data_IF_674825502393
#
_entry.id   IF_674825502393
#
_cell.length_a   1.000
_cell.length_b   1.000
_cell.length_c   1.000
_cell.angle_alpha   90.00
_cell.angle_beta   90.00
_cell.angle_gamma   90.00
#
_symmetry.space_group_name_H-M   'P 1'
#
loop_
_entity.id
_entity.type
_entity.pdbx_description
1 polymer ?
#
# COMPACT_ATOMS: atom_id res chain seq x y z
N UNK A 1 -2.25 19.35 26.69
CA UNK A 1 -2.95 19.78 25.36
C UNK A 1 -3.52 18.57 23.96
N UNK A 2 -3.87 17.49 24.54
CA UNK A 2 -4.18 16.82 23.16
C UNK A 2 -6.01 16.63 23.39
N UNK A 3 -6.22 17.56 24.20
CA UNK A 3 -8.43 17.58 24.15
C UNK A 3 -8.69 18.63 23.03
N UNK A 4 -7.99 19.13 22.22
CA UNK A 4 -8.09 20.45 21.26
C UNK A 4 -8.76 19.26 20.35
N UNK A 5 -10.48 19.63 19.85
CA UNK A 5 -11.33 19.04 18.78
C UNK A 5 -10.71 19.19 17.51
N UNK A 6 -9.76 20.20 17.23
CA UNK A 6 -8.99 20.63 16.00
C UNK A 6 -7.83 19.51 15.54
N UNK A 7 -7.18 19.14 17.19
CA UNK A 7 -5.91 18.36 16.55
C UNK A 7 -6.20 16.68 16.44
N UNK A 8 -7.76 16.44 17.08
CA UNK A 8 -8.27 15.17 16.65
C UNK A 8 -8.58 14.99 15.22
N UNK A 9 -9.07 16.07 14.85
CA UNK A 9 -9.71 16.06 13.08
C UNK A 9 -8.61 16.24 12.31
N UNK A 10 -7.52 16.86 12.48
CA UNK A 10 -6.42 16.99 12.01
C UNK A 10 -5.83 15.35 11.68
N UNK A 11 -5.64 14.70 12.88
CA UNK A 11 -5.27 13.44 13.21
C UNK A 11 -6.26 12.06 12.04
N UNK A 12 -7.33 12.70 11.69
CA UNK A 12 -8.36 11.45 11.75
C UNK A 12 -8.12 11.62 10.09
N UNK A 13 -8.34 13.29 9.24
CA UNK A 13 -7.88 13.86 8.18
C UNK A 13 -6.57 13.49 7.85
N UNK A 14 -5.65 13.02 8.19
CA UNK A 14 -4.47 12.61 7.95
C UNK A 14 -4.14 10.66 7.87
N UNK A 15 -5.22 9.88 8.44
CA UNK A 15 -5.25 8.57 8.61
C UNK A 15 -6.29 8.36 7.39
N UNK A 16 -7.42 8.94 7.47
CA UNK A 16 -8.28 9.51 6.28
C UNK A 16 -8.12 9.45 4.43
N UNK A 17 -6.73 9.75 4.88
CA UNK A 17 -6.10 10.36 3.54
C UNK A 17 -4.94 9.25 3.01
N UNK A 18 -4.25 8.36 4.15
CA UNK A 18 -3.47 7.48 3.85
C UNK A 18 -3.97 5.93 3.75
N UNK A 19 -5.55 5.88 4.49
CA UNK A 19 -6.55 4.76 3.36
C UNK A 19 -7.17 4.96 2.60
N UNK A 20 -7.44 6.14 2.10
CA UNK A 20 -8.25 6.43 0.59
C UNK A 20 -6.73 6.21 -0.74
N UNK A 21 -5.31 6.38 -0.09
CA UNK A 21 -4.59 5.94 -0.96
C UNK A 21 -4.25 4.75 -0.91
N UNK A 22 -3.96 3.93 0.19
CA UNK A 22 -3.80 2.80 0.22
C UNK A 22 -5.22 1.89 -0.60
N UNK A 23 -6.10 2.01 0.02
CA UNK A 23 -7.38 1.16 -0.74
C UNK A 23 -7.25 1.20 -2.21
N UNK A 24 -7.03 2.66 -3.02
CA UNK A 24 -6.51 2.48 -4.25
C UNK A 24 -5.59 1.79 -5.17
N UNK A 25 -4.38 2.32 -4.15
CA UNK A 25 -3.03 1.37 -4.74
C UNK A 25 -2.63 -0.17 -4.79
N UNK A 26 -3.58 -0.74 -3.79
CA UNK A 26 -3.07 -1.93 -3.15
C UNK A 26 -4.11 -2.49 -4.17
N UNK A 27 -5.38 -2.89 -4.68
CA UNK A 27 -5.34 -3.64 -5.86
C UNK A 27 -4.79 -3.50 -7.24
N UNK A 28 -4.32 -2.10 -7.65
CA UNK A 28 -3.56 -1.57 -8.94
C UNK A 28 -2.23 -2.33 -8.55
N UNK A 29 -1.60 -2.56 -7.52
CA UNK A 29 0.14 -3.22 -7.36
C UNK A 29 -0.22 -4.84 -7.47
N UNK A 30 -0.99 -5.27 -6.69
CA UNK A 30 -1.42 -6.56 -7.18
C UNK A 30 -2.19 -6.90 -8.47
N UNK A 31 -2.71 -6.29 -8.78
CA UNK A 31 -2.99 -6.57 -10.70
C UNK A 31 -1.90 -6.43 -11.45
N UNK A 32 -1.20 -5.60 -11.20
CA UNK A 32 0.31 -5.15 -11.84
C UNK A 32 0.99 -6.76 -11.55
N UNK A 33 1.36 -7.04 -10.57
CA UNK A 33 1.87 -8.37 -9.97
C UNK A 33 1.99 -9.65 -10.38
N UNK A 34 0.44 -9.66 -10.73
CA UNK A 34 -0.71 -10.83 -11.08
C UNK A 34 -0.69 -10.63 -12.52
N UNK A 35 -0.34 -9.48 -13.48
CA UNK A 35 -0.97 -9.50 -15.16
C UNK A 35 -0.69 -11.30 -15.26
N UNK A 36 -1.20 -11.71 -16.36
CA UNK A 36 -0.81 -12.52 -17.37
C UNK A 36 -0.54 -14.25 -16.63
N UNK A 37 -0.89 -14.33 -15.04
CA UNK A 37 -0.98 -15.81 -14.74
C UNK A 37 -1.81 -16.33 -14.24
N UNK A 38 -3.39 -15.62 -14.56
CA UNK A 38 -4.50 -16.42 -14.24
C UNK A 38 -5.06 -16.04 -12.79
N UNK A 39 -4.11 -16.10 -11.52
CA UNK A 39 -4.20 -16.10 -10.16
C UNK A 39 -4.82 -14.68 -9.64
N UNK A 40 -5.78 -13.74 -10.31
CA UNK A 40 -5.62 -12.19 -9.74
C UNK A 40 -6.36 -12.61 -8.17
N UNK A 41 -7.84 -13.43 -8.24
CA UNK A 41 -8.72 -13.84 -7.54
C UNK A 41 -8.08 -14.75 -6.14
N UNK A 42 -7.06 -15.51 -6.86
CA UNK A 42 -6.51 -16.35 -5.54
C UNK A 42 -5.40 -15.43 -4.66
N UNK A 43 -4.52 -14.53 -5.58
CA UNK A 43 -3.83 -13.73 -4.79
C UNK A 43 -4.79 -12.52 -3.89
N UNK A 44 -5.83 -11.95 -4.19
CA UNK A 44 -6.39 -11.25 -3.64
C UNK A 44 -7.09 -11.55 -2.64
N UNK A 45 -7.38 -12.95 -2.73
CA UNK A 45 -8.07 -13.56 -1.73
C UNK A 45 -7.01 -13.64 0.14
N UNK A 46 -5.83 -14.06 -0.96
CA UNK A 46 -4.52 -14.49 0.45
C UNK A 46 -4.47 -12.50 1.19
N UNK A 47 -3.98 -11.81 -0.04
CA UNK A 47 -3.91 -10.61 0.92
C UNK A 47 -5.32 -10.23 1.47
N UNK A 48 -5.97 -10.13 1.58
CA UNK A 48 -7.26 -10.05 2.67
C UNK A 48 -7.40 -10.76 3.54
N UNK A 49 -6.77 -11.98 3.70
CA UNK A 49 -6.65 -12.55 4.38
C UNK A 49 -5.61 -12.18 5.86
N UNK A 50 -4.58 -12.04 4.74
CA UNK A 50 -3.68 -11.16 5.60
C UNK A 50 -3.89 -9.89 6.17
N UNK A 51 -4.40 -9.22 5.45
CA UNK A 51 -4.67 -7.97 5.98
C UNK A 51 -5.95 -7.84 6.94
N UNK A 52 -6.41 -9.38 7.21
CA UNK A 52 -7.88 -9.58 8.05
C UNK A 52 -7.26 -9.63 9.23
N UNK A 53 -6.00 -10.69 9.33
CA UNK A 53 -5.34 -11.85 10.35
C UNK A 53 -4.60 -10.20 10.57
N UNK A 54 -4.06 -9.33 9.94
CA UNK A 54 -3.23 -8.25 11.03
C UNK A 54 -3.93 -7.13 11.29
N UNK A 55 -5.49 -7.21 11.15
CA UNK A 55 -6.16 -5.67 11.66
C UNK A 55 -6.75 -6.96 13.54
N UNK A 56 -6.63 -8.11 13.32
CA UNK A 56 -7.68 -8.64 14.50
C UNK A 56 -6.05 -8.92 15.20
N UNK A 57 -5.05 -8.99 15.09
CA UNK A 57 -3.77 -9.55 15.65
C UNK A 57 -3.26 -8.08 16.28
N UNK A 58 -3.37 -6.60 15.47
CA UNK A 58 -2.94 -5.34 15.94
C UNK A 58 -4.03 -5.25 17.35
N UNK A 59 -5.26 -5.52 17.09
CA UNK A 59 -6.42 -5.29 17.91
C UNK A 59 -5.97 -5.78 18.83
N UNK A 60 -6.09 -6.83 19.10
CA UNK A 60 -5.56 -8.00 19.95
C UNK A 60 -4.28 -7.33 21.26
N UNK A 61 -3.00 -7.23 20.30
CA UNK A 61 -1.68 -6.83 20.70
C UNK A 61 -2.26 -5.37 21.68
N UNK A 62 -2.77 -4.40 20.97
CA UNK A 62 -3.32 -2.81 21.25
C UNK A 62 -3.76 -3.19 22.51
N UNK A 63 -4.89 -3.72 22.24
CA UNK A 63 -5.84 -4.18 23.77
C UNK A 63 -4.88 -4.22 25.14
N UNK A 64 -4.23 -5.65 24.69
CA UNK A 64 -3.27 -5.84 26.08
C UNK A 64 -2.19 -4.95 26.47
N UNK A 65 -1.52 -4.46 25.49
CA UNK A 65 -0.41 -3.18 25.74
C UNK A 65 -1.74 -1.62 26.77
N UNK A 66 -2.62 -1.51 26.44
CA UNK A 66 -3.62 -0.64 26.66
C UNK A 66 -4.01 -0.66 28.54
N UNK A 67 -4.16 -1.85 28.37
CA UNK A 67 -4.68 -2.86 29.68
C UNK A 67 -3.12 -2.82 30.50
N UNK A 68 -2.20 -2.98 29.96
CA UNK A 68 -0.99 -3.38 31.13
C UNK A 68 -0.28 -2.15 30.71
N UNK A 69 -0.03 -1.06 30.19
CA UNK A 69 0.68 0.02 30.49
C UNK A 69 0.55 1.10 29.71
N UNK A 70 -0.94 1.30 29.10
CA UNK A 70 -1.91 2.11 28.51
C UNK A 70 -1.40 2.63 27.25
N UNK A 71 -2.12 3.79 26.63
CA UNK A 71 -2.72 4.06 25.79
C UNK A 71 -1.09 4.55 24.45
N UNK A 72 -0.05 5.40 25.02
CA UNK A 72 0.94 5.92 24.93
C UNK A 72 1.92 4.60 24.53
N UNK A 73 1.91 3.69 25.17
CA UNK A 73 2.77 2.28 24.91
C UNK A 73 2.33 1.27 23.76
N UNK A 74 0.69 1.60 23.72
CA UNK A 74 0.11 0.76 22.78
C UNK A 74 0.23 1.45 21.42
N UNK A 75 -0.20 3.20 21.35
CA UNK A 75 0.11 3.44 19.94
C UNK A 75 1.89 3.64 19.20
N UNK A 76 2.28 3.64 20.33
CA UNK A 76 4.49 3.28 20.01
C UNK A 76 4.37 1.71 19.83
N UNK A 77 4.11 1.12 19.81
CA UNK A 77 4.07 -0.47 19.67
C UNK A 77 3.58 -0.63 17.80
N UNK A 78 2.49 0.02 17.72
CA UNK A 78 1.55 -0.20 16.55
C UNK A 78 2.56 0.72 15.56
N UNK A 79 2.97 2.53 15.89
CA UNK A 79 4.24 2.80 14.95
C UNK A 79 5.38 1.63 14.84
N UNK A 80 5.63 1.62 15.71
CA UNK A 80 6.92 0.45 15.25
C UNK A 80 6.47 -0.75 14.18
N UNK A 81 5.24 -1.36 14.27
CA UNK A 81 5.39 -2.05 14.02
C UNK A 81 4.76 -1.70 12.23
N UNK A 82 4.12 -0.52 12.02
CA UNK A 82 4.16 0.46 10.72
C UNK A 82 5.37 0.81 9.94
N UNK A 83 6.12 0.89 10.81
CA UNK A 83 7.63 1.38 10.74
C UNK A 83 8.35 0.18 10.32
N UNK A 84 7.93 -0.70 10.74
CA UNK A 84 9.00 -2.02 9.64
C UNK A 84 8.32 -2.29 8.88
N UNK A 85 6.72 -2.52 8.67
CA UNK A 85 6.43 -2.49 6.94
C UNK A 85 6.55 -1.69 5.73
N UNK A 86 6.97 -0.63 6.82
CA UNK A 86 7.32 0.54 5.27
C UNK A 86 8.61 0.24 5.01
N UNK A 87 9.54 -0.31 6.32
CA UNK A 87 10.96 0.02 5.66
C UNK A 87 11.23 -1.54 4.47
N UNK A 88 10.07 -2.58 5.26
CA UNK A 88 9.88 -3.85 4.66
C UNK A 88 9.87 -3.55 3.00
N UNK A 89 9.19 -2.64 2.52
CA UNK A 89 7.82 -2.14 1.45
C UNK A 89 9.36 -1.70 0.65
N UNK A 90 9.80 -0.68 1.31
CA UNK A 90 10.87 0.38 0.98
C UNK A 90 12.10 -1.03 0.46
N UNK A 91 12.66 -1.59 1.01
CA UNK A 91 13.52 -2.50 0.89
C UNK A 91 13.07 -3.55 -0.19
N UNK A 92 12.07 -4.14 0.42
CA UNK A 92 11.70 -4.99 -1.11
C UNK A 92 10.59 -5.15 -1.73
N UNK A 93 10.10 -3.81 -2.43
CA UNK A 93 9.26 -3.57 -3.60
C UNK A 93 10.51 -3.17 -4.78
N UNK A 94 10.93 -4.10 -5.56
CA UNK A 94 11.45 -3.57 -6.74
C UNK A 94 10.79 -2.52 -7.95
N UNK A 95 11.65 -1.48 -7.77
CA UNK A 95 11.35 -0.52 -8.48
C UNK A 95 10.32 -0.54 -9.96
N UNK A 96 9.31 -0.10 -10.38
CA UNK A 96 8.15 -0.37 -11.57
C UNK A 96 8.69 0.49 -12.10
N UNK A 97 10.29 0.40 -13.17
CA UNK A 97 10.50 0.77 -14.33
C UNK A 97 10.85 -0.02 -15.07
N UNK A 98 9.78 -0.71 -15.98
CA UNK A 98 10.27 -1.18 -17.24
C UNK A 98 11.07 -0.57 -17.63
N UNK A 99 12.14 -0.77 -17.96
CA UNK A 99 13.43 0.06 -18.67
C UNK A 99 12.89 0.49 -20.23
N UNK A 100 12.86 1.83 -20.63
CA UNK A 100 13.54 2.46 -21.88
C UNK A 100 12.67 1.46 -22.76
N UNK A 101 10.98 2.27 -22.89
CA UNK A 101 10.52 2.61 -24.01
C UNK A 101 11.52 3.47 -25.44
N UNK A 102 12.72 2.21 -25.85
CA UNK A 102 13.28 2.51 -27.03
C UNK A 102 12.66 2.03 -28.30
N UNK A 103 11.74 2.33 -28.85
CA UNK A 103 10.87 2.33 -29.72
C UNK A 103 11.31 3.16 -30.78
N UNK A 104 11.90 3.25 -31.76
CA UNK A 104 12.41 3.96 -32.55
C UNK A 104 11.24 5.27 -33.32
N UNK A 105 11.89 6.73 -33.53
CA UNK A 105 10.50 7.33 -33.99
C UNK A 105 10.42 6.61 -35.60
N UNK A 106 9.18 6.54 -36.09
CA UNK A 106 9.00 6.07 -37.22
C UNK A 106 9.38 6.59 -38.57
N UNK A 107 10.35 6.40 -38.98
CA UNK A 107 10.89 6.44 -40.68
C UNK A 107 9.81 5.71 -41.60
N UNK A 108 8.98 7.03 -41.87
CA UNK A 108 7.57 6.58 -42.87
C UNK A 108 8.29 7.02 -44.23
N UNK A 109 9.43 6.84 -44.68
CA UNK A 109 9.73 7.08 -45.69
C UNK A 109 9.47 5.39 -46.62
N UNK A 110 8.48 5.13 -47.27
CA UNK A 110 8.50 5.00 -48.73
C UNK A 110 6.93 4.81 -49.25
N UNK A 111 5.95 5.64 -50.06
CA UNK A 111 5.06 5.81 -50.52
C UNK A 111 5.25 5.36 -51.77
N UNK A 112 4.64 4.45 -51.91
CA UNK A 112 5.03 3.82 -54.02
C UNK A 112 3.88 4.91 -55.01
N UNK A 113 4.67 5.48 -55.71
CA UNK A 113 3.89 5.88 -57.14
C UNK A 113 3.52 5.14 -57.64
N UNK A 114 2.31 4.94 -57.54
CA UNK A 114 2.01 4.93 -59.14
C UNK A 114 0.01 5.44 -59.54
N UNK A 115 0.05 6.61 -60.40
CA UNK A 115 -0.15 6.41 -61.52
C UNK A 115 -1.24 5.68 -62.35
#
# INVERSE_FOLDING_TARGET
MSDSPYWLVGVQLLDGIGAGIFGALFPLVVADLTRGTGHFNVSQGAIATAQGLGAALSSAAAGLIVVSVGYGAAFLFLAGVAGAGLALFWTAMPETEPGRAGGTPLDGRTAPAAA
#
